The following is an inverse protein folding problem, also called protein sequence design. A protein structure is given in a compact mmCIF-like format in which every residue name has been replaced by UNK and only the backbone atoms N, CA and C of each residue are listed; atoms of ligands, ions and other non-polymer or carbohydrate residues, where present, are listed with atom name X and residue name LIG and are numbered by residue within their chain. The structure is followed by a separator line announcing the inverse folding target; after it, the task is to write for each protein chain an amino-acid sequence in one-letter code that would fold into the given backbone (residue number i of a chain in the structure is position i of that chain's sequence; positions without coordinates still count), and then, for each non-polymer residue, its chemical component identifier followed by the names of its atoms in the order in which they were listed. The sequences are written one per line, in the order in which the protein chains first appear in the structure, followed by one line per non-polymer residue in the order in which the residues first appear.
data_IF_092572386758
#
_entry.id   IF_092572386758
#
_cell.length_a   1.000
_cell.length_b   1.000
_cell.length_c   1.000
_cell.angle_alpha   90.00
_cell.angle_beta   90.00
_cell.angle_gamma   90.00
#
_symmetry.space_group_name_H-M   'P 1'
#
loop_
_entity.id
_entity.type
_entity.pdbx_description
1 polymer ?
#
# COMPACT_ATOMS: atom_id res chain seq x y z
N UNK A 1 7.96 -15.83 17.16
CA UNK A 1 7.07 -15.85 16.09
C UNK A 1 6.51 -15.54 15.27
N UNK A 2 6.18 -16.88 14.39
CA UNK A 2 5.25 -16.27 13.17
C UNK A 2 4.99 -15.32 12.41
N UNK A 3 5.13 -14.49 12.15
CA UNK A 3 4.52 -13.52 11.46
C UNK A 3 3.69 -13.45 10.42
N UNK A 4 2.57 -14.48 10.35
CA UNK A 4 1.98 -14.62 8.67
C UNK A 4 1.62 -13.86 7.85
N UNK A 5 1.66 -12.63 8.06
CA UNK A 5 1.54 -11.31 7.14
C UNK A 5 2.49 -11.30 6.95
N UNK A 6 3.79 -11.36 7.38
CA UNK A 6 5.02 -10.92 6.90
C UNK A 6 5.26 -12.13 5.92
N UNK A 7 5.07 -13.31 6.14
CA UNK A 7 5.66 -14.11 5.29
C UNK A 7 4.80 -14.00 3.88
N UNK A 8 3.50 -13.77 3.97
CA UNK A 8 2.41 -13.52 2.42
C UNK A 8 3.02 -12.08 1.90
N UNK A 9 3.46 -11.28 2.44
CA UNK A 9 4.49 -10.13 1.82
C UNK A 9 5.22 -10.25 1.48
N UNK A 10 6.08 -11.44 1.67
CA UNK A 10 7.18 -11.87 0.83
C UNK A 10 7.28 -12.60 -0.17
N UNK A 11 6.02 -13.81 0.06
CA UNK A 11 5.61 -14.49 -1.52
C UNK A 11 5.17 -13.53 -2.10
N UNK A 12 4.02 -12.44 -2.09
CA UNK A 12 3.60 -11.04 -2.96
C UNK A 12 4.53 -10.81 -3.83
N UNK A 13 5.61 -10.47 -2.86
CA UNK A 13 7.13 -9.46 -3.56
C UNK A 13 7.85 -10.58 -4.67
N UNK A 14 8.16 -11.55 -3.86
CA UNK A 14 8.31 -12.89 -4.63
C UNK A 14 7.63 -12.92 -6.44
N UNK A 15 6.37 -12.73 -6.36
CA UNK A 15 5.19 -12.38 -7.57
C UNK A 15 5.23 -11.61 -8.21
N UNK A 16 6.27 -10.56 -7.79
CA UNK A 16 6.03 -9.23 -8.58
C UNK A 16 4.83 -8.81 -8.38
N UNK A 17 4.14 -9.01 -7.76
CA UNK A 17 2.23 -8.10 -6.95
C UNK A 17 2.70 -7.18 -6.19
N UNK A 18 3.73 -6.62 -5.63
CA UNK A 18 4.00 -5.23 -4.36
C UNK A 18 4.63 -4.40 -5.61
N UNK A 19 4.04 -3.24 -5.19
CA UNK A 19 4.73 -1.68 -5.20
C UNK A 19 5.11 -1.05 -3.95
N UNK A 20 5.70 -0.34 -4.29
CA UNK A 20 6.27 0.46 -2.93
C UNK A 20 7.10 1.88 -3.28
N UNK A 21 7.13 2.72 -2.17
CA UNK A 21 7.49 4.35 -2.53
C UNK A 21 6.08 5.18 -2.63
N UNK A 22 6.40 6.31 -2.38
CA UNK A 22 5.28 7.69 -2.28
C UNK A 22 4.59 7.91 -4.03
N UNK A 23 5.46 7.53 -4.86
CA UNK A 23 5.02 7.70 -6.04
C UNK A 23 5.15 6.63 -6.77
N UNK A 24 5.09 5.39 -6.62
CA UNK A 24 4.86 4.09 -7.13
C UNK A 24 3.62 3.91 -6.69
N UNK A 25 3.18 3.97 -5.36
CA UNK A 25 1.82 3.64 -4.54
C UNK A 25 0.90 4.59 -5.14
N UNK A 26 0.90 5.75 -5.37
CA UNK A 26 -0.06 6.80 -6.15
C UNK A 26 -0.30 6.68 -7.26
N UNK A 27 0.79 6.12 -8.41
CA UNK A 27 0.59 5.80 -9.13
C UNK A 27 -0.63 4.84 -9.69
N UNK A 28 -0.23 3.30 -8.68
CA UNK A 28 -1.17 2.31 -8.47
C UNK A 28 -2.47 2.79 -8.33
N UNK A 29 -2.50 3.59 -7.00
CA UNK A 29 -4.24 3.91 -6.43
C UNK A 29 -4.41 4.49 -7.45
N UNK A 30 -4.15 6.22 -8.53
CA UNK A 30 -4.89 6.49 -9.60
C UNK A 30 -5.29 5.45 -10.80
N UNK A 31 -4.45 4.86 -10.76
CA UNK A 31 -4.99 3.32 -12.32
C UNK A 31 -5.72 2.38 -11.74
N UNK A 32 -6.23 2.71 -10.16
CA UNK A 32 -7.20 1.07 -9.97
C UNK A 32 -5.99 0.20 -9.82
N UNK A 33 -5.53 0.06 -9.68
CA UNK A 33 -4.69 -1.31 -9.66
C UNK A 33 -3.97 -1.50 -7.94
N UNK A 34 -4.00 -0.63 -7.12
CA UNK A 34 -4.12 -0.73 -5.82
C UNK A 34 -5.15 -1.76 -4.84
N UNK A 35 -5.23 -2.80 -4.95
CA UNK A 35 -5.99 -3.47 -3.95
C UNK A 35 -5.81 -3.40 -2.37
N UNK A 36 -4.48 -3.41 -1.91
CA UNK A 36 -4.20 -3.01 -0.46
C UNK A 36 -3.20 -1.99 -0.47
N UNK A 37 -3.32 -1.33 0.63
CA UNK A 37 -2.76 -0.09 0.37
C UNK A 37 -1.67 -0.25 2.27
N UNK A 38 -0.54 -0.75 2.58
CA UNK A 38 -0.23 -0.37 3.66
C UNK A 38 0.66 0.92 3.71
N UNK A 39 0.54 1.76 5.07
CA UNK A 39 0.90 2.85 5.77
C UNK A 39 1.66 2.38 6.93
N UNK A 40 3.09 3.52 7.16
CA UNK A 40 3.42 2.62 7.99
C UNK A 40 2.67 3.43 9.33
N UNK A 41 3.37 3.31 10.71
CA UNK A 41 2.60 4.04 11.96
C UNK A 41 3.19 5.58 12.26
N UNK A 42 3.82 5.37 11.64
CA UNK A 42 5.07 7.03 12.02
C UNK A 42 4.74 8.14 10.60
N UNK A 43 3.74 7.43 10.06
CA UNK A 43 3.74 8.67 8.69
C UNK A 43 3.35 10.17 9.24
N UNK A 44 3.45 10.94 8.44
CA UNK A 44 2.67 12.13 8.77
C UNK A 44 1.27 12.24 8.53
N UNK A 45 0.25 13.20 9.69
CA UNK A 45 -0.60 13.31 9.38
C UNK A 45 -1.69 13.18 8.06
N UNK A 46 -1.01 14.42 7.97
CA UNK A 46 -1.26 15.36 6.23
C UNK A 46 -1.16 13.91 4.80
N UNK A 47 0.06 13.16 4.89
CA UNK A 47 0.24 11.74 4.07
C UNK A 47 -0.61 10.78 4.00
N UNK A 48 -1.04 10.45 5.47
CA UNK A 48 -2.02 9.45 5.86
C UNK A 48 -3.07 10.03 5.66
N UNK A 49 -3.64 11.15 5.36
CA UNK A 49 -5.37 11.72 5.17
C UNK A 49 -5.49 11.55 3.89
N UNK A 50 -3.98 12.10 2.52
CA UNK A 50 -3.87 12.01 1.61
C UNK A 50 -4.49 10.70 0.90
N UNK A 51 -3.79 9.64 1.50
CA UNK A 51 -3.96 8.01 1.33
C UNK A 51 -5.66 7.69 1.49
N UNK A 52 -5.88 7.91 2.38
CA UNK A 52 -7.10 7.37 2.75
C UNK A 52 -8.09 8.49 1.94
N UNK A 53 -7.80 9.11 1.97
CA UNK A 53 -8.71 9.95 0.78
C UNK A 53 -8.91 9.26 -0.57
N UNK A 54 -7.19 8.75 -1.09
CA UNK A 54 -7.05 8.26 -2.80
C UNK A 54 -7.84 6.93 -2.61
N UNK A 55 -7.51 6.50 -1.68
CA UNK A 55 -8.15 4.78 -1.47
C UNK A 55 -9.83 5.10 -1.46
N UNK A 56 -10.68 5.49 -0.56
CA UNK A 56 -11.88 6.01 -0.87
C UNK A 56 -12.48 6.24 -1.97
N UNK A 57 -11.73 6.91 -3.06
CA UNK A 57 -12.52 7.52 -4.29
C UNK A 57 -11.95 6.70 -5.44
N UNK A 58 -12.09 4.78 -4.66
CA UNK A 58 -11.81 3.99 -5.67
C UNK A 58 -12.64 3.12 -5.83
N UNK A 59 -13.42 3.00 -4.26
CA UNK A 59 -14.16 1.86 -4.11
C UNK A 59 -15.54 3.00 -4.18
#
# INVERSE_FOLDING_TARGET
MNNKALNMLGLAQKAGKMVGGYDATNIAILNKKAMLVFIASDISNNTKEKYCLYAKKII
#
